data_IF_124063842802
#
_entry.id   IF_124063842802
#
_cell.length_a   1.000
_cell.length_b   1.000
_cell.length_c   1.000
_cell.angle_alpha   90.00
_cell.angle_beta   90.00
_cell.angle_gamma   90.00
#
_symmetry.space_group_name_H-M   'P 1'
#
loop_
_entity.id
_entity.type
_entity.pdbx_description
1 polymer ?
#
# COMPACT_ATOMS: atom_id res chain seq x y z
N UNK A 1 -21.35 -15.80 -11.07
CA UNK A 1 -20.74 -15.04 -11.72
C UNK A 1 -19.36 -15.31 -11.32
N UNK A 2 -18.27 -15.49 -12.56
CA UNK A 2 -16.59 -16.22 -12.16
C UNK A 2 -15.72 -15.21 -12.25
N UNK A 3 -15.05 -14.87 -11.08
CA UNK A 3 -14.37 -13.57 -10.78
C UNK A 3 -12.86 -14.86 -11.18
N UNK A 4 -12.38 -14.71 -12.72
CA UNK A 4 -11.56 -15.57 -12.67
C UNK A 4 -9.82 -14.51 -12.57
N UNK A 5 -9.34 -14.59 -11.30
CA UNK A 5 -8.00 -13.91 -11.23
C UNK A 5 -7.26 -14.78 -12.54
N UNK A 6 -6.68 -13.80 -13.02
CA UNK A 6 -6.13 -14.32 -14.10
C UNK A 6 -4.38 -14.76 -13.72
N UNK A 7 -3.80 -15.27 -13.42
CA UNK A 7 -2.16 -15.40 -13.02
C UNK A 7 -1.40 -15.15 -14.80
N UNK A 8 -0.88 -14.09 -15.24
CA UNK A 8 -0.11 -14.00 -16.47
C UNK A 8 0.88 -14.76 -16.14
N UNK A 9 1.09 -15.77 -16.65
CA UNK A 9 2.55 -16.93 -16.86
C UNK A 9 3.62 -15.95 -17.74
N UNK A 10 4.62 -15.87 -17.51
CA UNK A 10 5.57 -15.28 -17.89
C UNK A 10 6.87 -14.38 -17.09
N UNK A 11 7.24 -14.89 -16.21
CA UNK A 11 8.88 -13.70 -16.26
C UNK A 11 10.08 -14.59 -16.43
N UNK A 12 10.91 -14.03 -17.22
CA UNK A 12 12.18 -14.56 -17.91
C UNK A 12 13.03 -13.58 -16.69
N UNK A 13 13.99 -14.66 -16.66
CA UNK A 13 15.12 -15.09 -16.04
C UNK A 13 16.38 -14.10 -16.56
N UNK A 14 16.40 -12.81 -16.10
CA UNK A 14 17.28 -11.86 -16.29
C UNK A 14 18.87 -12.22 -15.44
N UNK A 15 19.96 -12.53 -16.13
CA UNK A 15 20.92 -13.43 -15.71
C UNK A 15 21.86 -12.18 -15.15
N UNK A 16 22.42 -12.86 -14.05
CA UNK A 16 23.53 -12.49 -13.76
C UNK A 16 24.74 -11.84 -14.01
N UNK A 17 25.59 -11.07 -14.47
CA UNK A 17 26.37 -11.00 -15.01
C UNK A 17 27.79 -10.37 -14.27
N UNK A 18 28.59 -11.44 -13.56
CA UNK A 18 29.43 -11.44 -12.40
C UNK A 18 30.85 -10.20 -13.27
N UNK A 19 30.92 -9.21 -12.25
CA UNK A 19 31.87 -8.55 -12.98
C UNK A 19 33.24 -8.62 -12.00
N UNK A 20 34.19 -9.02 -12.59
CA UNK A 20 35.32 -9.21 -11.47
C UNK A 20 36.03 -8.06 -11.69
N UNK A 21 36.32 -8.11 -10.07
CA UNK A 21 37.21 -6.64 -9.41
C UNK A 21 38.70 -6.87 -9.87
N UNK A 22 39.25 -6.21 -10.48
CA UNK A 22 40.29 -6.13 -10.33
C UNK A 22 41.19 -5.17 -9.20
N UNK A 23 41.90 -6.04 -8.77
CA UNK A 23 43.10 -4.94 -7.67
C UNK A 23 43.93 -4.40 -8.32
N UNK A 24 44.02 -2.41 -7.94
CA UNK A 24 45.20 -1.85 -7.83
C UNK A 24 44.80 -1.30 -6.71
N UNK A 25 46.17 -1.49 -6.12
CA UNK A 25 46.66 -0.63 -4.74
C UNK A 25 47.53 0.74 -5.39
N UNK A 26 47.63 1.57 -4.94
CA UNK A 26 48.04 2.66 -4.43
C UNK A 26 47.91 3.42 -3.41
N UNK A 27 48.84 3.10 -2.56
CA UNK A 27 49.13 4.13 -1.21
C UNK A 27 49.84 5.61 -1.79
N UNK A 28 48.98 6.62 -1.27
CA UNK A 28 49.23 7.85 -0.89
C UNK A 28 48.63 8.34 0.41
N UNK A 29 49.18 8.32 1.35
CA UNK A 29 49.75 9.47 2.51
C UNK A 29 48.82 10.96 1.96
N UNK A 30 48.02 11.38 2.94
CA UNK A 30 47.83 12.58 2.80
C UNK A 30 46.94 13.71 3.99
N UNK A 31 47.41 13.95 4.93
CA UNK A 31 46.53 14.67 5.83
C UNK A 31 45.61 14.71 5.96
N UNK A 32 44.63 14.09 7.27
CA UNK A 32 43.89 14.71 7.74
C UNK A 32 43.55 15.84 8.23
N UNK A 33 42.51 16.42 7.19
CA UNK A 33 42.06 17.69 8.18
C UNK A 33 40.64 17.38 8.46
N UNK A 34 40.20 17.06 9.22
CA UNK A 34 38.96 16.19 9.95
C UNK A 34 38.09 17.84 10.22
N UNK A 35 37.78 18.53 9.15
CA UNK A 35 36.52 19.06 9.23
C UNK A 35 34.78 18.08 9.28
N UNK A 36 34.85 18.24 10.90
CA UNK A 36 33.35 17.62 11.38
C UNK A 36 32.10 18.81 10.57
N UNK A 37 31.74 19.03 9.11
CA UNK A 37 30.78 18.69 9.09
C UNK A 37 29.49 18.55 9.60
N UNK A 38 28.78 18.95 10.87
CA UNK A 38 27.99 18.90 11.17
C UNK A 38 26.54 18.71 10.28
N UNK A 39 26.42 18.32 9.61
CA UNK A 39 25.39 18.37 8.65
C UNK A 39 24.51 17.75 9.54
N UNK A 40 23.64 18.47 10.35
CA UNK A 40 22.49 18.95 10.52
C UNK A 40 21.39 18.77 9.32
N UNK A 41 21.01 17.12 9.63
CA UNK A 41 19.95 16.82 8.94
C UNK A 41 18.83 17.80 9.89
N UNK A 42 18.24 19.29 9.33
CA UNK A 42 17.14 19.53 9.86
C UNK A 42 16.16 18.34 9.18
N UNK A 43 15.47 17.53 9.79
CA UNK A 43 14.05 17.33 9.75
C UNK A 43 13.21 17.86 8.96
N UNK A 44 12.82 18.40 7.83
CA UNK A 44 11.79 18.94 6.92
C UNK A 44 10.56 19.35 7.99
N UNK A 45 9.81 20.26 8.75
CA UNK A 45 8.73 19.95 9.48
C UNK A 45 7.75 19.60 8.09
N UNK A 46 7.19 17.90 8.14
CA UNK A 46 6.21 18.72 7.47
C UNK A 46 4.96 19.22 7.71
N UNK A 47 4.74 20.05 6.34
CA UNK A 47 3.88 21.36 6.29
C UNK A 47 2.33 20.72 6.88
N UNK A 48 1.61 21.92 6.93
CA UNK A 48 0.02 21.80 7.68
C UNK A 48 -0.67 20.10 6.71
N UNK A 49 -1.62 19.85 7.03
CA UNK A 49 -2.01 18.55 6.59
C UNK A 49 -2.55 19.55 5.32
N UNK A 50 -3.12 18.91 3.93
CA UNK A 50 -3.75 18.95 3.25
C UNK A 50 -4.83 18.21 2.75
N UNK A 51 -4.83 17.21 2.85
CA UNK A 51 -5.88 15.97 2.67
C UNK A 51 -5.35 14.90 3.69
N UNK A 52 -6.57 14.19 4.04
CA UNK A 52 -6.88 13.32 4.73
C UNK A 52 -7.89 12.25 4.56
N UNK A 53 -7.28 10.85 4.53
CA UNK A 53 -8.62 9.60 4.53
C UNK A 53 -8.33 8.89 5.51
N UNK A 54 -9.04 7.75 5.96
CA UNK A 54 -9.26 7.01 6.48
C UNK A 54 -10.56 6.00 6.39
N UNK A 55 -10.27 4.77 6.65
CA UNK A 55 -11.32 3.96 6.46
C UNK A 55 -11.10 2.89 7.52
N UNK A 56 -12.11 1.94 7.47
CA UNK A 56 -11.88 0.78 8.55
C UNK A 56 -12.98 0.39 9.09
N UNK A 57 -13.11 -1.32 9.50
CA UNK A 57 -14.04 -1.77 9.25
C UNK A 57 -13.97 -3.37 9.09
N UNK A 58 -15.12 -4.30 9.65
CA UNK A 58 -14.38 -5.63 9.12
C UNK A 58 -14.91 -5.99 7.74
N UNK A 59 -13.84 -6.32 7.41
CA UNK A 59 -13.70 -6.86 5.79
C UNK A 59 -14.86 -8.18 5.83
N UNK A 60 -15.28 -8.57 4.46
CA UNK A 60 -16.50 -9.21 4.95
C UNK A 60 -15.73 -11.13 4.38
N UNK A 61 -14.67 -10.86 3.90
CA UNK A 61 -13.88 -11.72 3.34
C UNK A 61 -14.32 -12.40 2.40
N UNK A 62 -14.76 -11.58 1.03
CA UNK A 62 -15.65 -11.51 -0.07
C UNK A 62 -14.81 -12.37 -1.09
N UNK A 63 -13.17 -12.19 -0.97
CA UNK A 63 -12.13 -12.21 -1.62
C UNK A 63 -11.95 -14.26 -1.67
N UNK A 64 -12.33 -14.71 -0.34
CA UNK A 64 -12.28 -16.43 0.01
C UNK A 64 -14.19 -16.55 0.29
N UNK A 65 -15.02 -16.12 -0.46
CA UNK A 65 -16.29 -17.05 -0.14
C UNK A 65 -16.71 -16.91 1.20
N UNK A 66 -16.07 -16.31 2.33
CA UNK A 66 -16.80 -16.13 4.25
C UNK A 66 -16.84 -17.32 4.26
N UNK A 67 -14.95 -18.05 4.12
CA UNK A 67 -14.84 -19.23 4.55
C UNK A 67 -15.03 -19.42 5.83
N UNK A 68 -15.36 -20.60 6.73
CA UNK A 68 -15.21 -20.67 8.30
C UNK A 68 -13.63 -20.52 8.42
N UNK A 69 -13.59 -19.00 9.88
CA UNK A 69 -11.90 -18.64 10.29
C UNK A 69 -11.69 -17.58 9.51
N UNK A 70 -12.78 -16.93 8.70
CA UNK A 70 -12.17 -15.64 7.94
C UNK A 70 -13.11 -14.59 9.04
N UNK A 71 -11.97 -14.16 9.73
CA UNK A 71 -12.62 -12.96 11.00
C UNK A 71 -11.88 -11.53 10.15
N UNK A 72 -12.05 -11.07 9.25
CA UNK A 72 -11.87 -10.15 8.18
C UNK A 72 -11.60 -8.61 9.22
N UNK A 73 -10.73 -7.88 9.14
CA UNK A 73 -10.95 -6.55 9.18
C UNK A 73 -10.12 -5.57 8.36
N UNK A 74 -10.23 -4.25 8.31
CA UNK A 74 -9.13 -3.92 7.76
C UNK A 74 -8.96 -2.15 8.05
N UNK A 75 -8.13 -1.84 8.46
CA UNK A 75 -7.80 -0.55 8.86
C UNK A 75 -6.75 0.71 7.26
N UNK A 76 -7.12 1.83 7.31
CA UNK A 76 -6.39 3.10 6.43
C UNK A 76 -6.56 4.03 7.25
N UNK A 77 -5.05 4.66 7.01
CA UNK A 77 -5.00 6.02 6.94
C UNK A 77 -3.74 6.22 6.59
N UNK A 78 -4.38 8.07 5.87
CA UNK A 78 -3.32 8.18 5.07
C UNK A 78 -3.56 9.98 4.85
N UNK A 79 -2.53 10.20 4.94
CA UNK A 79 -2.31 12.13 5.26
C UNK A 79 -1.07 12.45 4.25
N UNK A 80 -1.74 13.46 3.32
CA UNK A 80 -0.56 13.96 3.00
C UNK A 80 -0.64 16.09 3.28
N UNK A 81 0.87 16.20 3.33
CA UNK A 81 1.33 17.56 3.79
C UNK A 81 1.45 18.63 2.69
N UNK A 82 1.26 19.42 3.00
CA UNK A 82 1.37 20.87 2.29
C UNK A 82 2.85 20.33 1.31
N UNK A 83 4.14 19.87 1.75
CA UNK A 83 5.26 19.53 1.18
C UNK A 83 4.88 18.40 0.15
N UNK A 84 3.41 18.36 -0.02
CA UNK A 84 3.25 16.98 -1.13
C UNK A 84 3.78 15.65 -0.64
N UNK A 85 4.38 15.25 0.50
CA UNK A 85 5.01 13.86 1.51
C UNK A 85 3.47 13.71 1.74
N UNK A 86 3.42 12.10 1.09
CA UNK A 86 2.17 11.45 2.18
C UNK A 86 2.87 10.67 3.02
N UNK A 87 2.28 10.02 3.87
CA UNK A 87 2.21 9.24 4.89
C UNK A 87 1.19 8.71 5.72
N UNK A 88 1.19 7.10 5.43
CA UNK A 88 0.04 6.42 5.88
C UNK A 88 0.34 4.80 5.84
N UNK A 89 -0.72 4.11 6.53
CA UNK A 89 -0.68 2.77 6.69
C UNK A 89 -2.11 2.25 6.07
N UNK A 90 -2.03 1.23 5.51
CA UNK A 90 -3.23 0.08 5.34
C UNK A 90 -2.69 -0.76 6.07
N UNK A 91 -3.78 -1.66 6.24
CA UNK A 91 -3.72 -3.47 7.60
C UNK A 91 -5.05 -4.37 7.17
N UNK A 92 -4.70 -5.17 6.25
CA UNK A 92 -5.84 -6.03 6.36
C UNK A 92 -5.48 -7.26 7.00
N UNK A 93 -6.47 -7.91 7.46
CA UNK A 93 -6.48 -9.42 8.12
C UNK A 93 -7.37 -10.29 7.95
N UNK A 94 -7.52 -11.76 7.27
CA UNK A 94 -8.47 -12.29 6.82
C UNK A 94 -8.15 -13.49 8.09
N UNK A 95 -8.64 -13.22 9.16
CA UNK A 95 -8.23 -14.15 10.33
C UNK A 95 -7.19 -15.44 10.49
N UNK A 96 -7.40 -16.52 10.05
CA UNK A 96 -6.52 -17.56 10.06
C UNK A 96 -5.48 -17.39 8.74
N UNK A 97 -6.48 -17.18 7.57
CA UNK A 97 -5.87 -17.18 6.40
C UNK A 97 -4.68 -16.02 5.88
N UNK A 98 -4.11 -15.12 6.81
CA UNK A 98 -3.41 -14.26 7.01
C UNK A 98 -3.52 -13.10 7.08
N UNK A 99 -3.53 -11.86 6.52
CA UNK A 99 -3.17 -10.59 6.42
C UNK A 99 -2.12 -9.65 5.96
N UNK A 100 -2.02 -8.63 5.13
CA UNK A 100 -0.85 -7.76 5.10
C UNK A 100 -0.79 -6.29 5.64
N UNK A 101 0.13 -6.07 5.61
CA UNK A 101 0.37 -4.11 6.08
C UNK A 101 0.80 -4.07 4.79
N UNK A 102 0.74 -2.64 4.31
CA UNK A 102 1.12 -2.30 3.22
C UNK A 102 1.73 -0.32 3.89
N UNK A 103 2.35 0.20 3.59
CA UNK A 103 2.78 1.81 3.71
C UNK A 103 2.37 2.48 2.71
N UNK A 104 1.48 3.56 2.91
CA UNK A 104 1.09 4.07 1.82
C UNK A 104 1.81 5.82 1.50
N UNK A 105 2.07 5.43 0.44
CA UNK A 105 3.00 6.72 -0.11
C UNK A 105 2.44 7.38 -1.08
N UNK A 106 1.12 7.24 -1.56
CA UNK A 106 0.32 8.10 -2.30
C UNK A 106 -0.71 8.57 -2.05
N UNK A 107 -1.57 9.61 -1.95
CA UNK A 107 -2.75 9.90 -1.83
C UNK A 107 -3.40 11.30 -2.71
N UNK A 108 -4.58 10.78 -3.49
CA UNK A 108 -4.99 12.11 -4.06
C UNK A 108 -6.73 11.69 -3.95
N UNK A 109 -7.00 13.24 -3.86
CA UNK A 109 -8.77 13.14 -3.01
C UNK A 109 -9.13 14.63 -3.97
N UNK A 110 -10.49 13.54 -4.76
CA UNK A 110 -11.29 14.33 -5.27
C UNK A 110 -12.78 13.95 -4.84
N UNK A 111 -13.21 15.33 -3.99
CA UNK A 111 -14.38 15.76 -3.85
C UNK A 111 -14.56 14.88 -2.63
N UNK A 112 -15.23 13.68 -2.36
CA UNK A 112 -15.43 12.73 -1.48
C UNK A 112 -14.72 11.53 -1.77
N UNK A 113 -14.09 11.12 -2.85
CA UNK A 113 -13.30 10.28 -2.99
C UNK A 113 -11.96 10.17 -2.53
N UNK A 114 -11.34 9.18 -2.59
CA UNK A 114 -9.93 9.29 -2.42
C UNK A 114 -9.06 7.98 -2.78
N UNK A 115 -8.14 8.30 -4.18
CA UNK A 115 -7.09 6.96 -3.94
C UNK A 115 -6.01 7.06 -2.92
N UNK A 116 -5.67 5.74 -2.98
CA UNK A 116 -4.42 5.57 -2.53
C UNK A 116 -3.62 4.48 -2.76
N UNK A 117 -2.38 4.87 -3.09
CA UNK A 117 -1.32 3.71 -3.05
C UNK A 117 -0.13 3.58 -2.09
N UNK A 118 0.83 2.54 -2.67
CA UNK A 118 2.00 1.84 -1.49
C UNK A 118 2.47 0.64 -2.29
N UNK A 119 3.10 0.39 -0.55
CA UNK A 119 3.88 -1.10 -1.01
C UNK A 119 3.36 -1.78 0.27
N UNK A 120 3.09 -3.12 0.65
CA UNK A 120 3.41 -4.60 1.09
C UNK A 120 4.87 -4.47 2.05
N UNK A 121 4.65 -3.89 3.07
CA UNK A 121 5.75 -4.14 3.65
C UNK A 121 5.89 -5.77 4.23
N UNK A 122 4.62 -6.29 4.56
CA UNK A 122 4.78 -7.53 5.14
C UNK A 122 3.38 -8.16 5.09
N UNK A 123 3.39 -9.44 4.42
CA UNK A 123 2.22 -9.98 4.90
C UNK A 123 2.02 -11.52 4.01
N UNK A 124 0.81 -12.16 4.27
CA UNK A 124 0.78 -13.51 3.25
C UNK A 124 -0.79 -13.45 3.27
N UNK A 125 -1.13 -14.24 1.76
CA UNK A 125 -2.58 -15.16 2.18
C UNK A 125 -2.27 -17.00 2.34
N UNK A 126 -2.80 -17.39 2.86
CA UNK A 126 -3.16 -18.86 3.17
C UNK A 126 -4.25 -19.28 2.29
N UNK A 127 -4.44 -20.06 1.12
CA UNK A 127 -5.11 -20.65 0.52
C UNK A 127 -6.04 -21.52 1.33
N UNK A 128 -7.28 -21.05 1.49
CA UNK A 128 -8.65 -22.33 2.56
C UNK A 128 -8.59 -23.59 1.76
N UNK A 129 -8.25 -23.93 0.76
CA UNK A 129 -8.73 -24.80 -0.07
C UNK A 129 -7.22 -26.02 -0.12
N UNK A 130 -6.46 -25.47 -0.92
CA UNK A 130 -4.86 -25.75 -0.67
C UNK A 130 -4.03 -25.89 -0.07
N UNK A 131 -4.21 -25.01 1.02
CA UNK A 131 -3.08 -24.35 2.12
C UNK A 131 -1.70 -23.83 1.64
N UNK A 132 -2.02 -23.51 0.40
CA UNK A 132 -0.79 -23.19 -0.16
C UNK A 132 -0.65 -21.48 0.59
N UNK A 133 0.66 -20.96 0.64
CA UNK A 133 1.05 -19.52 0.87
C UNK A 133 1.43 -18.92 0.03
N UNK A 134 0.99 -17.41 -0.22
CA UNK A 134 1.38 -16.54 -1.05
C UNK A 134 1.89 -14.95 -0.21
N UNK A 135 3.01 -14.63 -0.51
CA UNK A 135 3.42 -14.28 -0.02
C UNK A 135 3.79 -12.63 -0.58
N UNK A 136 2.96 -11.59 0.00
CA UNK A 136 2.60 -10.53 -0.60
C UNK A 136 3.60 -9.12 -0.41
N UNK A 137 4.45 -9.45 0.57
CA UNK A 137 5.64 -8.74 0.76
C UNK A 137 6.39 -7.99 -0.74
N UNK A 138 6.14 -6.47 -0.78
CA UNK A 138 6.80 -6.06 -1.96
C UNK A 138 5.57 -5.62 -3.00
N UNK A 139 4.45 -6.35 -3.27
CA UNK A 139 4.09 -5.96 -4.01
C UNK A 139 3.03 -4.93 -3.71
N UNK A 140 2.54 -4.25 -4.61
CA UNK A 140 2.19 -3.01 -4.68
C UNK A 140 0.88 -3.51 -4.59
N UNK A 141 0.10 -1.95 -3.74
CA UNK A 141 -1.38 -1.89 -3.39
C UNK A 141 -1.97 -0.89 -3.52
N UNK A 142 -3.13 -1.08 -3.80
CA UNK A 142 -4.51 -0.05 -4.10
C UNK A 142 -5.60 0.24 -3.53
N UNK A 143 -5.90 1.34 -3.27
CA UNK A 143 -7.64 1.45 -3.41
C UNK A 143 -8.30 2.63 -3.43
N UNK A 144 -9.54 2.41 -3.76
CA UNK A 144 -10.46 3.49 -3.67
C UNK A 144 -11.30 4.02 -2.36
N UNK A 145 -11.48 5.11 -2.09
CA UNK A 145 -12.66 5.27 -0.65
C UNK A 145 -13.57 6.60 -0.83
N UNK A 146 -14.88 6.55 -0.37
CA UNK A 146 -16.01 7.31 -1.13
C UNK A 146 -16.13 7.55 0.47
N UNK A 147 -15.97 9.12 0.78
CA UNK A 147 -16.65 9.00 1.91
C UNK A 147 -18.54 9.59 1.32
N UNK A 148 -19.46 8.99 1.96
CA UNK A 148 -21.15 9.19 1.27
C UNK A 148 -21.53 9.61 2.36
N UNK A 149 -20.88 10.31 3.82
CA UNK A 149 -21.60 10.86 4.60
C UNK A 149 -21.85 12.02 4.83
N UNK A 150 -21.52 13.21 3.98
CA UNK A 150 -21.62 14.64 3.76
C UNK A 150 -22.31 14.54 2.57
N UNK A 151 -23.22 13.33 1.49
CA UNK A 151 -24.08 13.89 0.29
C UNK A 151 -24.89 12.69 1.10
N UNK A 152 -25.31 12.18 1.97
CA UNK A 152 -25.98 11.08 2.47
C UNK A 152 -26.17 10.11 1.74
N UNK A 153 -24.97 9.02 0.95
CA UNK A 153 -24.90 8.11 0.62
C UNK A 153 -24.06 7.22 1.59
N UNK A 154 -24.49 6.01 0.94
CA UNK A 154 -23.32 4.79 1.63
C UNK A 154 -21.65 5.45 1.56
N UNK A 155 -21.14 5.00 2.91
CA UNK A 155 -19.31 5.38 3.05
C UNK A 155 -19.16 3.63 2.13
N UNK A 156 -18.19 4.17 0.95
CA UNK A 156 -17.91 2.47 -0.16
C UNK A 156 -16.06 2.74 0.16
N UNK A 157 -15.85 1.45 -0.31
CA UNK A 157 -14.54 1.41 -0.46
C UNK A 157 -13.93 -0.04 -1.53
N UNK A 158 -13.43 0.33 -2.23
CA UNK A 158 -12.92 -0.91 -2.88
C UNK A 158 -12.23 -2.09 -2.14
N UNK A 159 -12.29 -3.06 -3.17
CA UNK A 159 -11.30 -4.24 -2.12
C UNK A 159 -9.78 -3.58 -2.41
N UNK A 160 -8.67 -4.34 -2.01
CA UNK A 160 -7.19 -3.93 -2.19
C UNK A 160 -6.68 -4.60 -3.24
N UNK A 161 -6.62 -4.05 -4.16
CA UNK A 161 -6.09 -4.25 -5.18
C UNK A 161 -4.23 -4.62 -5.10
N UNK A 162 -3.79 -5.79 -5.66
CA UNK A 162 -2.17 -6.15 -5.12
C UNK A 162 -1.92 -6.43 -6.63
N UNK A 163 -0.27 -5.63 -7.01
CA UNK A 163 0.13 -5.93 -7.73
C UNK A 163 -0.24 -4.52 -8.99
N UNK A 164 -1.21 -4.03 -8.87
CA UNK A 164 -1.22 -3.23 -9.70
C UNK A 164 -0.15 -2.24 -10.22
N UNK A 165 -0.23 -2.21 -11.25
CA UNK A 165 0.80 -1.11 -12.40
C UNK A 165 0.46 0.21 -12.15
N UNK A 166 -0.95 0.43 -12.24
CA UNK A 166 -1.22 1.39 -12.11
C UNK A 166 -1.00 2.75 -10.76
N UNK A 167 -0.67 3.90 -11.58
CA UNK A 167 -0.66 5.20 -10.66
C UNK A 167 -2.02 5.73 -10.23
N UNK A 168 -2.70 5.31 -9.22
CA UNK A 168 -4.33 5.45 -8.63
C UNK A 168 -4.23 7.08 -8.39
N UNK A 169 -3.29 7.51 -8.00
CA UNK A 169 -3.34 8.80 -7.36
C UNK A 169 -3.18 9.72 -8.93
N UNK A 170 -2.90 9.42 -10.21
CA UNK A 170 -2.62 10.16 -11.23
C UNK A 170 -3.82 9.94 -12.18
N UNK A 171 -4.31 8.45 -12.29
CA UNK A 171 -5.13 8.36 -13.16
C UNK A 171 -6.46 7.96 -12.97
N UNK A 172 -6.30 7.94 -11.22
CA UNK A 172 -8.08 8.05 -10.73
C UNK A 172 -8.60 7.12 -11.50
N UNK A 173 -8.25 5.17 -11.17
CA UNK A 173 -9.47 4.62 -11.78
C UNK A 173 -10.56 4.17 -11.30
N UNK A 174 -11.25 4.15 -12.33
CA UNK A 174 -12.72 3.69 -11.55
C UNK A 174 -12.77 2.25 -11.06
N UNK A 175 -12.35 1.83 -9.87
CA UNK A 175 -12.36 0.57 -9.14
C UNK A 175 -14.12 0.24 -8.74
N UNK A 176 -14.10 -0.96 -8.32
CA UNK A 176 -15.70 -2.31 -8.03
C UNK A 176 -15.28 -1.37 -6.46
N UNK A 177 -16.99 -0.39 -6.14
CA UNK A 177 -17.05 0.13 -4.86
C UNK A 177 -17.66 -0.74 -4.10
N UNK A 178 -17.81 -1.45 -2.64
CA UNK A 178 -18.25 -1.96 -1.86
C UNK A 178 -19.28 -1.33 -1.20
N UNK A 179 -20.00 -1.10 -0.01
CA UNK A 179 -20.12 -0.47 0.57
C UNK A 179 -19.80 -0.72 2.26
N UNK A 180 -19.81 -0.08 2.89
CA UNK A 180 -19.07 0.20 4.05
C UNK A 180 -19.97 -0.46 5.33
N UNK A 181 -20.62 -1.71 5.81
CA UNK A 181 -21.72 -1.90 6.52
C UNK A 181 -21.68 -1.82 7.78
N UNK A 182 -20.31 -2.11 8.10
CA UNK A 182 -19.89 -1.77 9.66
C UNK A 182 -18.82 -1.05 9.37
N UNK A 183 -18.56 0.40 10.05
CA UNK A 183 -17.14 1.24 10.37
C UNK A 183 -17.76 2.46 9.54
N UNK A 184 -16.65 3.37 9.30
CA UNK A 184 -16.36 4.57 8.56
C UNK A 184 -15.96 4.61 7.38
N UNK A 185 -15.74 5.44 6.66
CA UNK A 185 -14.66 6.34 5.79
C UNK A 185 -14.80 7.41 6.03
N UNK A 186 -13.40 8.16 6.02
CA UNK A 186 -13.62 9.98 6.47
C UNK A 186 -12.47 10.13 5.11
N UNK A 187 -12.89 10.73 4.38
CA UNK A 187 -12.09 11.94 3.14
C UNK A 187 -12.46 13.46 3.26
N UNK A 188 -11.24 14.21 3.76
CA UNK A 188 -11.10 15.42 3.66
C UNK A 188 -9.90 16.64 2.93
#
# INVERSE_FOLDING_TARGET
>A
MHASVYFTEGMPLLGLRRRRLGSLAVALTTSLVLSLMLVSVASAAKGPITHFASAGGPDQCRAIEAKPGCDGNYSLVATQYADGSVSGRYTDRFGKFGGFTAVIDCLSVVGHDAWVSGVITSGFFRDPDTNERFDFTGLDFAAKLHDGTPVGEPDQTSFSLLGEEADPCTDHPDYLMNEVTEGQVIVR
#
